data_IF_150778001693
#
_entry.id   IF_150778001693
#
_cell.length_a   1.000
_cell.length_b   1.000
_cell.length_c   1.000
_cell.angle_alpha   90.00
_cell.angle_beta   90.00
_cell.angle_gamma   90.00
#
_symmetry.space_group_name_H-M   'P 1'
#
loop_
_entity.id
_entity.type
_entity.pdbx_description
1 polymer ?
#
# COMPACT_ATOMS: atom_id res chain seq x y z
N UNK A 1 -19.50 1.72 97.69
CA UNK A 1 -20.29 2.53 96.93
C UNK A 1 -19.43 3.60 96.03
N UNK A 2 -19.50 2.86 95.00
CA UNK A 2 -18.78 4.20 93.33
C UNK A 2 -18.45 3.60 92.22
N UNK A 3 -19.66 3.58 91.71
CA UNK A 3 -19.47 2.67 90.12
C UNK A 3 -18.78 4.25 89.40
N UNK A 4 -17.20 3.47 88.93
CA UNK A 4 -16.98 3.98 87.60
C UNK A 4 -17.12 3.52 86.06
N UNK A 5 -18.26 3.87 85.50
CA UNK A 5 -17.80 3.58 84.36
C UNK A 5 -17.25 4.28 84.05
N UNK A 6 -16.47 3.40 82.72
CA UNK A 6 -15.64 3.83 81.98
C UNK A 6 -15.91 3.60 80.68
N UNK A 7 -16.02 4.61 79.42
CA UNK A 7 -16.61 4.31 78.64
C UNK A 7 -15.63 4.30 77.57
N UNK A 8 -15.66 3.16 76.62
CA UNK A 8 -14.24 2.87 75.79
C UNK A 8 -14.90 3.38 74.57
N UNK A 9 -13.85 4.40 74.01
CA UNK A 9 -14.06 4.58 72.56
C UNK A 9 -13.34 4.30 71.76
N UNK A 10 -14.62 3.72 70.85
CA UNK A 10 -14.05 2.70 69.79
C UNK A 10 -13.59 4.12 68.95
N UNK A 11 -12.65 4.29 67.85
CA UNK A 11 -11.93 4.70 67.33
C UNK A 11 -11.89 3.89 66.12
N UNK A 12 -13.12 3.85 65.05
CA UNK A 12 -13.07 3.12 63.87
C UNK A 12 -12.26 4.21 62.66
N UNK A 13 -11.09 3.18 62.65
CA UNK A 13 -10.10 3.74 61.30
C UNK A 13 -10.99 3.29 59.91
N UNK A 14 -11.30 3.98 59.61
CA UNK A 14 -12.16 4.13 57.95
C UNK A 14 -10.94 3.83 56.60
N UNK A 15 -10.08 2.68 56.69
CA UNK A 15 -9.21 2.69 55.64
C UNK A 15 -9.72 3.02 54.10
N UNK A 16 -9.55 3.96 53.63
CA UNK A 16 -9.91 3.89 52.01
C UNK A 16 -9.09 3.53 51.36
N UNK A 17 -9.40 2.55 50.56
CA UNK A 17 -8.71 1.63 49.78
C UNK A 17 -8.84 2.30 48.30
N UNK A 18 -8.24 3.74 48.15
CA UNK A 18 -8.50 4.14 47.01
C UNK A 18 -8.09 3.29 45.84
N UNK A 19 -8.45 2.14 45.10
CA UNK A 19 -8.42 1.04 44.05
C UNK A 19 -8.05 2.68 43.04
N UNK A 20 -6.92 2.81 42.86
CA UNK A 20 -6.21 3.29 41.05
C UNK A 20 -6.52 2.62 40.32
N UNK A 21 -7.90 2.62 39.63
CA UNK A 21 -8.04 2.22 38.03
C UNK A 21 -6.85 2.64 37.12
N UNK A 22 -5.94 1.67 37.07
CA UNK A 22 -5.08 1.60 36.24
C UNK A 22 -5.48 1.70 34.93
N UNK A 23 -5.60 2.20 33.88
CA UNK A 23 -6.29 2.41 32.58
C UNK A 23 -5.27 0.94 31.66
N UNK A 24 -6.06 -0.10 31.09
CA UNK A 24 -5.42 -0.99 30.30
C UNK A 24 -4.18 -0.34 29.57
N UNK A 25 -2.74 -0.89 29.67
CA UNK A 25 -2.01 -0.38 28.49
C UNK A 25 -2.18 -0.94 27.17
N UNK A 26 -3.05 -0.02 26.72
CA UNK A 26 -3.05 -0.44 24.96
C UNK A 26 -1.76 -0.40 24.63
N UNK A 27 -1.37 -1.30 24.50
CA UNK A 27 -0.32 -1.98 23.42
C UNK A 27 -0.66 -1.39 22.18
N UNK A 28 -0.28 0.02 22.04
CA UNK A 28 -0.40 0.30 20.61
C UNK A 28 0.80 -0.53 19.84
N UNK A 29 0.13 -1.61 18.93
CA UNK A 29 0.91 -2.32 18.62
C UNK A 29 1.48 -1.47 17.57
N UNK A 30 3.36 -1.54 17.40
CA UNK A 30 4.15 -0.59 16.98
C UNK A 30 3.86 -0.64 15.51
N UNK A 31 3.53 0.17 14.90
CA UNK A 31 3.30 -0.20 13.09
C UNK A 31 4.52 -0.11 12.81
N UNK A 32 4.19 -1.90 12.35
CA UNK A 32 5.73 -1.56 11.38
C UNK A 32 6.43 -0.66 10.90
N UNK A 33 7.69 -0.22 10.85
CA UNK A 33 8.14 1.04 10.21
C UNK A 33 7.09 0.94 8.69
N UNK A 34 6.65 1.73 8.02
CA UNK A 34 6.34 1.65 7.25
C UNK A 34 7.44 1.38 5.68
N UNK A 35 7.02 0.05 5.29
CA UNK A 35 8.04 -0.50 4.40
C UNK A 35 7.84 0.65 3.73
N UNK A 36 9.63 0.96 3.20
CA UNK A 36 10.22 2.17 2.47
C UNK A 36 9.64 1.75 1.42
N UNK A 37 8.45 2.84 0.88
CA UNK A 37 7.93 3.05 -0.18
C UNK A 37 8.36 3.25 -1.46
N UNK A 38 7.88 2.42 -2.47
CA UNK A 38 8.26 2.60 -3.92
C UNK A 38 9.40 3.46 -4.54
N UNK A 39 9.31 5.22 -3.61
CA UNK A 39 9.52 6.24 -4.27
C UNK A 39 11.18 5.84 -3.70
N UNK A 40 11.71 5.41 -2.76
CA UNK A 40 12.70 5.25 -2.49
C UNK A 40 13.59 4.34 -3.09
N UNK A 41 13.27 3.41 -4.01
CA UNK A 41 13.58 2.32 -4.63
C UNK A 41 14.09 2.60 -6.34
N UNK A 42 13.19 3.81 -6.43
CA UNK A 42 13.18 4.30 -7.57
C UNK A 42 14.91 4.88 -8.52
N UNK A 43 15.42 4.41 -9.31
CA UNK A 43 16.68 5.14 -9.42
C UNK A 43 17.79 4.08 -8.99
N UNK A 44 17.44 3.26 -7.83
CA UNK A 44 18.57 2.80 -7.32
C UNK A 44 18.81 1.05 -7.98
N UNK A 45 19.95 0.87 -7.50
CA UNK A 45 20.47 -0.72 -8.22
C UNK A 45 19.48 -1.62 -7.46
N UNK A 46 19.15 -2.71 -7.62
CA UNK A 46 18.47 -4.16 -6.95
C UNK A 46 19.67 -4.46 -5.78
N UNK A 47 20.74 -4.04 -6.25
CA UNK A 47 22.13 -4.17 -5.18
C UNK A 47 22.38 -3.11 -4.19
N UNK A 48 21.22 -2.14 -4.43
CA UNK A 48 21.24 -1.15 -2.92
C UNK A 48 20.41 -1.43 -2.09
N UNK A 49 21.30 -1.28 -0.52
CA UNK A 49 20.74 -2.19 0.59
C UNK A 49 19.22 -2.03 0.63
N UNK A 50 18.93 -1.01 0.70
CA UNK A 50 17.69 -0.76 1.25
C UNK A 50 16.58 -1.22 -0.42
N UNK A 51 17.04 -1.51 -1.09
CA UNK A 51 16.27 -2.26 -2.01
C UNK A 51 16.32 -3.93 -1.65
N UNK A 52 17.45 -4.30 -1.86
CA UNK A 52 18.12 -5.35 -1.65
C UNK A 52 16.99 -5.95 -0.18
N UNK A 53 17.19 -5.61 0.69
CA UNK A 53 16.42 -5.65 2.07
C UNK A 53 14.52 -5.75 1.87
N UNK A 54 14.49 -4.66 1.25
CA UNK A 54 12.76 -4.65 0.62
C UNK A 54 12.35 -6.33 -0.28
N UNK A 55 13.30 -6.43 -1.43
CA UNK A 55 13.13 -7.45 -1.79
C UNK A 55 13.26 -8.67 -0.83
N UNK A 56 13.38 -9.15 -0.27
CA UNK A 56 14.29 -9.93 0.73
C UNK A 56 13.14 -10.30 1.60
N UNK A 57 12.22 -8.87 2.55
CA UNK A 57 11.25 -9.04 3.51
C UNK A 57 10.48 -9.16 2.85
N UNK A 58 10.04 -8.96 1.34
CA UNK A 58 8.69 -9.30 0.64
C UNK A 58 8.59 -11.01 0.27
N UNK A 59 9.73 -11.43 -0.06
CA UNK A 59 9.65 -12.45 -0.52
C UNK A 59 9.42 -12.42 -2.33
N UNK A 60 10.05 -11.24 -2.68
CA UNK A 60 9.83 -11.48 -4.10
C UNK A 60 10.14 -12.00 -5.04
N UNK A 61 10.20 -12.31 -5.95
CA UNK A 61 10.49 -13.61 -6.54
C UNK A 61 11.10 -12.53 -8.28
N UNK A 62 12.25 -13.02 -8.88
CA UNK A 62 12.91 -12.46 -10.13
C UNK A 62 12.62 -13.13 -11.15
N UNK A 63 11.63 -12.44 -12.13
CA UNK A 63 11.31 -12.85 -13.50
C UNK A 63 11.78 -12.14 -14.64
N UNK A 64 12.89 -12.41 -15.37
CA UNK A 64 13.47 -11.59 -16.31
C UNK A 64 13.97 -10.64 -15.87
N UNK A 65 13.33 -9.16 -16.30
CA UNK A 65 13.95 -7.96 -15.60
C UNK A 65 12.88 -7.41 -14.68
N UNK A 66 12.20 -8.13 -13.43
CA UNK A 66 11.47 -7.70 -13.05
C UNK A 66 11.23 -8.36 -11.53
N UNK A 67 11.23 -7.82 -10.81
CA UNK A 67 11.36 -8.33 -8.84
C UNK A 67 10.06 -8.20 -8.90
N UNK A 68 8.85 -9.21 -8.21
CA UNK A 68 7.25 -9.52 -8.21
C UNK A 68 7.24 -9.99 -6.91
N UNK A 69 6.79 -8.90 -6.40
CA UNK A 69 6.24 -8.80 -5.20
C UNK A 69 4.83 -8.92 -4.25
N UNK A 70 4.66 -10.35 -4.77
CA UNK A 70 3.01 -10.35 -4.73
C UNK A 70 2.80 -10.16 -3.00
N UNK A 71 3.19 -10.50 -2.01
CA UNK A 71 2.70 -10.36 -0.83
C UNK A 71 2.53 -8.61 -0.65
N UNK A 72 3.44 -7.48 -1.38
CA UNK A 72 3.82 -6.40 -1.04
C UNK A 72 2.52 -5.70 -1.90
N UNK A 73 2.11 -6.43 -3.01
CA UNK A 73 1.27 -5.54 -4.42
C UNK A 73 1.47 -4.47 -4.98
N UNK A 74 3.40 -5.38 -4.98
CA UNK A 74 3.84 -4.05 -6.07
C UNK A 74 4.70 -4.88 -6.61
N UNK A 75 5.31 -5.14 -8.16
CA UNK A 75 6.40 -5.29 -9.00
C UNK A 75 7.17 -3.97 -9.12
N UNK A 76 8.41 -3.98 -9.14
CA UNK A 76 9.73 -3.91 -9.92
C UNK A 76 10.04 -3.79 -11.05
N UNK A 77 10.10 -2.74 -12.30
CA UNK A 77 10.90 -3.33 -13.39
C UNK A 77 11.99 -2.61 -13.28
N UNK A 78 13.08 -3.27 -13.78
CA UNK A 78 14.24 -3.14 -13.83
C UNK A 78 15.09 -2.76 -15.17
N UNK A 79 16.22 -1.74 -15.72
CA UNK A 79 16.79 -1.55 -16.88
C UNK A 79 17.84 -3.08 -17.17
N UNK A 80 18.90 -3.12 -18.11
CA UNK A 80 19.73 -4.00 -17.72
C UNK A 80 21.26 -3.70 -17.29
N UNK A 81 21.57 -2.88 -16.46
CA UNK A 81 21.80 -2.01 -15.45
C UNK A 81 21.74 -2.62 -14.09
N UNK A 82 20.07 -3.36 -14.16
CA UNK A 82 19.78 -3.74 -12.48
C UNK A 82 19.18 -2.66 -11.60
N UNK A 83 18.96 -1.26 -12.27
CA UNK A 83 18.12 -0.22 -11.79
C UNK A 83 16.77 -0.26 -12.06
N UNK A 84 16.27 -0.30 -10.69
CA UNK A 84 14.61 0.17 -10.57
C UNK A 84 14.41 1.03 -11.32
N UNK A 85 13.54 1.70 -12.40
CA UNK A 85 12.97 2.52 -13.35
C UNK A 85 11.57 2.56 -13.24
N UNK A 86 10.84 1.15 -12.87
CA UNK A 86 9.22 1.26 -12.95
C UNK A 86 8.70 0.68 -11.51
N UNK A 87 8.44 1.25 -10.68
CA UNK A 87 7.34 0.22 -10.04
C UNK A 87 5.92 0.48 -10.62
N UNK A 88 5.09 -1.03 -10.22
CA UNK A 88 3.63 -1.11 -10.62
C UNK A 88 3.08 -1.77 -9.46
N UNK A 89 2.32 -0.72 -8.99
CA UNK A 89 1.61 -0.68 -7.68
C UNK A 89 0.00 -1.39 -8.08
N UNK A 90 -0.41 -2.94 -7.62
CA UNK A 90 -1.17 -3.03 -7.64
C UNK A 90 -2.59 -2.66 -6.82
N UNK A 91 -4.09 -2.37 -7.32
CA UNK A 91 -4.84 -2.07 -6.31
C UNK A 91 -6.14 -2.71 -5.97
N UNK A 92 -6.08 -3.33 -6.40
CA UNK A 92 -7.01 -4.99 -6.23
C UNK A 92 -6.16 -6.08 -5.94
N UNK A 93 -6.79 -7.30 -5.64
CA UNK A 93 -5.98 -8.43 -4.94
C UNK A 93 -6.34 -8.93 -6.72
N UNK A 94 -5.72 -9.33 -7.47
CA UNK A 94 -5.44 -10.03 -8.98
C UNK A 94 -4.18 -10.90 -8.72
N UNK A 95 -4.57 -11.74 -9.81
CA UNK A 95 -3.22 -12.87 -9.77
C UNK A 95 -2.20 -13.37 -8.92
N UNK A 96 -2.66 -13.02 -7.90
CA UNK A 96 -1.57 -13.55 -7.16
C UNK A 96 -1.13 -12.23 -5.80
N UNK A 97 -1.67 -11.49 -6.28
CA UNK A 97 -1.09 -9.96 -5.72
C UNK A 97 -1.85 -9.61 -4.46
N UNK A 98 -1.70 -9.02 -3.40
CA UNK A 98 -2.16 -8.61 -2.67
C UNK A 98 -2.44 -6.88 -2.77
N UNK A 99 -3.65 -6.52 -2.16
CA UNK A 99 -4.09 -4.83 -3.13
C UNK A 99 -2.29 -3.99 -2.03
N UNK A 100 -2.16 -3.28 -3.05
CA UNK A 100 -0.74 -2.45 -2.29
C UNK A 100 -0.75 -1.15 -1.54
N UNK A 101 -0.76 -1.32 -0.15
CA UNK A 101 -1.30 -0.65 0.92
C UNK A 101 -0.33 0.74 1.44
N UNK A 102 0.63 1.19 0.62
CA UNK A 102 0.80 2.32 0.61
C UNK A 102 0.70 3.53 0.56
N UNK A 103 1.31 4.47 0.37
CA UNK A 103 1.08 5.77 0.09
C UNK A 103 1.23 6.02 -1.61
N UNK A 104 0.26 6.42 -2.24
CA UNK A 104 0.05 6.52 -3.93
C UNK A 104 0.07 7.62 -3.97
N UNK A 105 0.93 8.01 -5.63
CA UNK A 105 1.81 9.26 -6.30
C UNK A 105 0.92 10.36 -6.14
N UNK A 106 0.95 11.30 -5.85
CA UNK A 106 -0.04 12.86 -6.43
C UNK A 106 -1.22 12.60 -5.66
N UNK A 107 -1.37 12.10 -4.39
CA UNK A 107 -2.92 12.30 -3.88
C UNK A 107 -3.59 11.54 -4.16
N UNK A 108 -3.46 10.53 -5.16
CA UNK A 108 -4.10 9.51 -5.44
C UNK A 108 -4.61 8.32 -4.32
N UNK A 109 -6.05 8.16 -4.43
CA UNK A 109 -6.36 7.42 -3.07
C UNK A 109 -6.94 6.13 -4.30
N UNK A 110 -7.19 4.62 -3.44
CA UNK A 110 -7.67 3.46 -3.70
C UNK A 110 -8.95 3.64 -4.62
N UNK A 111 -9.93 4.40 -4.24
CA UNK A 111 -11.11 4.40 -4.67
C UNK A 111 -11.36 5.61 -5.85
N UNK A 112 -10.54 6.03 -6.50
CA UNK A 112 -10.53 7.14 -7.27
C UNK A 112 -10.63 6.81 -8.30
N UNK A 113 -11.84 7.26 -9.09
CA UNK A 113 -12.23 6.88 -10.44
C UNK A 113 -11.61 7.50 -11.54
N UNK A 114 -11.85 7.02 -12.83
CA UNK A 114 -11.08 7.60 -14.05
C UNK A 114 -11.57 9.26 -13.87
N UNK A 115 -12.76 9.79 -13.23
CA UNK A 115 -13.49 11.03 -13.75
C UNK A 115 -12.57 12.11 -12.58
N UNK A 116 -11.57 10.97 -10.95
CA UNK A 116 -11.39 12.19 -10.19
C UNK A 116 -10.33 12.15 -10.43
N UNK A 117 -9.53 10.83 -10.87
CA UNK A 117 -8.33 11.09 -11.71
C UNK A 117 -7.55 12.37 -12.39
N UNK A 118 -8.81 12.03 -13.28
CA UNK A 118 -8.53 13.10 -14.72
C UNK A 118 -8.86 14.81 -13.75
N UNK A 119 -9.45 14.83 -12.76
CA UNK A 119 -10.03 16.44 -11.92
C UNK A 119 -8.40 16.32 -11.35
N UNK A 120 -7.88 15.21 -10.66
CA UNK A 120 -6.65 15.85 -9.87
C UNK A 120 -5.19 15.81 -10.59
N UNK A 121 -5.58 14.93 -11.94
CA UNK A 121 -3.63 15.38 -12.98
C UNK A 121 -3.92 15.74 -14.01
N UNK A 122 -5.31 16.22 -14.31
CA UNK A 122 -5.91 16.71 -15.24
C UNK A 122 -6.05 15.43 -16.73
N UNK A 123 -6.51 16.11 -18.18
CA UNK A 123 -6.22 15.08 -19.01
C UNK A 123 -5.04 14.40 -19.51
N UNK A 124 -4.84 13.14 -19.18
CA UNK A 124 -3.75 12.37 -19.92
C UNK A 124 -3.26 12.87 -21.37
N UNK A 125 -1.85 12.44 -21.48
CA UNK A 125 -1.37 12.89 -22.69
C UNK A 125 -1.58 11.55 -23.48
N UNK A 126 -1.79 10.80 -23.78
CA UNK A 126 -1.64 9.60 -24.04
C UNK A 126 -2.64 8.40 -23.59
N UNK A 127 -3.34 8.23 -24.30
CA UNK A 127 -4.37 6.90 -24.03
C UNK A 127 -4.36 5.62 -24.62
N UNK A 128 -4.44 4.67 -23.94
CA UNK A 128 -4.45 2.91 -25.11
C UNK A 128 -5.40 1.87 -24.23
N UNK A 129 -5.98 1.78 -24.82
CA UNK A 129 -6.92 0.41 -25.00
C UNK A 129 -5.77 -0.84 -25.31
N UNK A 130 -4.95 -1.54 -24.14
CA UNK A 130 -4.39 -2.61 -24.56
C UNK A 130 -4.88 -3.63 -23.99
N UNK A 131 -4.80 -5.06 -24.96
CA UNK A 131 -4.75 -5.91 -24.05
C UNK A 131 -4.12 -6.56 -23.12
N UNK A 132 -4.37 -6.54 -21.89
CA UNK A 132 -3.61 -7.02 -21.11
C UNK A 132 -2.69 -8.39 -21.95
N UNK A 133 -1.85 -8.76 -21.78
CA UNK A 133 -1.06 -9.01 -19.90
C UNK A 133 0.53 -8.42 -19.62
N UNK A 134 -0.02 -7.55 -19.22
CA UNK A 134 0.67 -6.83 -18.29
C UNK A 134 1.21 -7.10 -16.91
N UNK A 135 0.65 -8.48 -16.57
CA UNK A 135 1.55 -8.63 -15.41
C UNK A 135 3.17 -9.26 -15.56
N UNK A 136 3.85 -8.46 -14.84
CA UNK A 136 4.87 -8.91 -14.66
C UNK A 136 5.01 -10.63 -14.28
N UNK A 137 5.32 -11.66 -15.05
CA UNK A 137 6.01 -12.59 -14.91
C UNK A 137 4.76 -13.60 -14.82
N UNK A 138 3.54 -13.54 -15.43
CA UNK A 138 2.71 -14.44 -15.86
C UNK A 138 2.98 -14.78 -16.89
N UNK A 139 2.89 -16.19 -17.43
CA UNK A 139 3.23 -16.86 -18.83
C UNK A 139 2.43 -15.89 -19.61
N UNK A 140 2.33 -16.03 -20.69
CA UNK A 140 2.12 -15.50 -21.76
C UNK A 140 0.80 -16.31 -22.06
N UNK A 141 -0.23 -16.65 -21.09
CA UNK A 141 -1.24 -17.24 -21.16
C UNK A 141 -2.25 -15.73 -21.85
N UNK A 142 -2.10 -16.33 -23.56
CA UNK A 142 -2.57 -15.46 -24.70
C UNK A 142 -3.32 -14.36 -23.50
N UNK A 143 -3.40 -13.03 -24.50
CA UNK A 143 -4.09 -12.12 -24.19
C UNK A 143 -5.49 -12.46 -24.04
N UNK A 144 -6.28 -12.91 -23.19
CA UNK A 144 -8.03 -12.52 -22.89
C UNK A 144 -8.36 -11.49 -23.74
N UNK A 145 -9.32 -11.82 -24.76
CA UNK A 145 -9.78 -10.07 -24.91
C UNK A 145 -10.94 -9.75 -23.82
N UNK A 146 -11.08 -10.81 -22.82
CA UNK A 146 -11.73 -10.25 -21.79
C UNK A 146 -11.21 -9.52 -20.91
N UNK A 147 -9.49 -8.94 -20.74
CA UNK A 147 -9.00 -8.39 -19.76
C UNK A 147 -8.27 -6.98 -20.93
N UNK A 148 -9.14 -6.08 -21.57
CA UNK A 148 -8.72 -5.42 -21.85
C UNK A 148 -8.48 -4.07 -20.68
N UNK A 149 -7.42 -3.06 -20.38
CA UNK A 149 -7.17 -2.28 -19.72
C UNK A 149 -7.24 -1.12 -20.37
N UNK A 150 -7.85 0.02 -19.97
CA UNK A 150 -7.78 1.41 -20.07
C UNK A 150 -6.23 2.07 -19.50
N UNK A 151 -5.27 2.86 -20.11
CA UNK A 151 -4.32 2.87 -19.69
C UNK A 151 -4.18 4.56 -20.11
N UNK A 152 -4.57 5.23 -19.50
CA UNK A 152 -3.86 6.52 -19.15
C UNK A 152 -2.55 7.40 -19.02
N UNK A 153 -1.77 7.99 -19.32
CA UNK A 153 -0.54 8.22 -19.42
C UNK A 153 -0.36 10.15 -19.12
N UNK A 154 0.38 10.05 -18.05
CA UNK A 154 0.17 11.06 -17.19
C UNK A 154 1.73 11.88 -17.58
N UNK A 155 2.28 11.92 -18.64
CA UNK A 155 4.24 11.98 -19.06
C UNK A 155 4.51 12.95 -18.00
N UNK A 156 3.90 13.71 -17.57
CA UNK A 156 4.48 15.12 -17.30
C UNK A 156 4.92 14.42 -15.70
N UNK A 157 4.05 13.56 -14.96
CA UNK A 157 4.50 13.08 -13.63
C UNK A 157 5.54 12.19 -13.80
N UNK A 158 5.33 10.94 -14.88
CA UNK A 158 6.01 9.87 -15.11
C UNK A 158 5.31 8.85 -14.13
N UNK A 159 3.47 9.01 -14.11
CA UNK A 159 2.86 8.01 -13.75
C UNK A 159 1.80 7.90 -15.00
N UNK A 160 1.41 6.87 -14.96
CA UNK A 160 0.56 5.69 -15.62
C UNK A 160 -0.26 5.40 -14.77
N UNK A 161 -1.70 5.19 -15.20
CA UNK A 161 -3.02 4.86 -14.50
C UNK A 161 -3.77 3.67 -15.12
N UNK A 162 -4.08 2.77 -14.95
CA UNK A 162 -4.32 1.22 -15.18
C UNK A 162 -5.94 1.46 -14.72
N UNK A 163 -6.77 1.54 -15.71
CA UNK A 163 -8.36 1.11 -15.51
C UNK A 163 -8.74 -0.14 -15.49
N UNK A 164 -10.24 -0.54 -14.59
CA UNK A 164 -10.11 -1.88 -14.67
C UNK A 164 -11.53 -1.52 -16.10
N UNK A 165 -11.41 -1.18 -16.84
CA UNK A 165 -12.56 -1.13 -17.72
C UNK A 165 -11.32 -1.19 -19.69
N UNK A 166 -12.62 -1.93 -20.30
CA UNK A 166 -11.37 -1.58 -21.64
C UNK A 166 -11.85 0.10 -22.48
N UNK A 167 -13.17 0.52 -21.40
CA UNK A 167 -13.66 1.72 -22.48
C UNK A 167 -13.17 3.04 -21.80
N UNK A 168 -12.66 3.51 -22.49
CA UNK A 168 -12.14 5.23 -22.35
C UNK A 168 -13.17 6.07 -21.83
N UNK A 169 -13.86 6.29 -21.97
CA UNK A 169 -14.90 6.84 -21.61
C UNK A 169 -16.25 6.17 -20.50
N UNK A 170 -15.75 5.02 -19.86
CA UNK A 170 -15.98 4.94 -18.28
C UNK A 170 -15.49 5.72 -17.32
N UNK A 171 -16.35 7.10 -17.26
CA UNK A 171 -15.79 7.81 -15.96
C UNK A 171 -16.13 7.08 -14.62
N UNK A 172 -16.59 6.21 -14.62
CA UNK A 172 -16.75 5.41 -12.92
C UNK A 172 -15.55 4.20 -12.77
N UNK A 173 -15.14 4.30 -14.16
CA UNK A 173 -14.23 3.20 -14.07
C UNK A 173 -13.19 3.19 -12.60
N UNK A 174 -12.97 2.34 -11.98
CA UNK A 174 -11.96 2.10 -10.85
C UNK A 174 -10.66 1.64 -11.54
N UNK A 175 -9.60 2.28 -10.08
CA UNK A 175 -8.01 1.91 -10.74
C UNK A 175 -7.63 0.70 -10.79
N UNK A 176 -6.96 -0.09 -11.01
CA UNK A 176 -6.83 -1.33 -11.28
C UNK A 176 -5.39 -1.22 -10.87
N UNK A 177 -4.31 -0.55 -11.72
CA UNK A 177 -2.93 -0.55 -11.31
C UNK A 177 -2.11 0.74 -11.11
N UNK A 178 -1.27 1.50 -10.40
CA UNK A 178 -0.12 2.68 -11.22
C UNK A 178 1.23 2.36 -11.03
N UNK A 179 1.51 2.57 -12.40
CA UNK A 179 2.76 2.67 -12.78
C UNK A 179 3.53 4.03 -12.56
N UNK A 180 4.67 3.84 -11.88
CA UNK A 180 5.45 5.06 -11.39
C UNK A 180 7.15 5.34 -11.65
N UNK A 181 7.43 5.89 -12.95
CA UNK A 181 8.66 5.55 -13.53
C UNK A 181 9.18 7.44 -13.10
N UNK A 182 10.86 6.64 -13.54
CA UNK A 182 11.95 7.52 -13.08
C UNK A 182 13.06 7.74 -14.13
#
# INVERSE_FOLDING_TARGET
>A
MNKFFKTLSLLAVIAFFATACIPPVVDVAQAAPAAAGYQTMLGRSVSDQAVADFIANNNCTQTGSFQICQPAGLALWTDADQIVKTAYLYLSNSEGFTAYNGALPLGLLRNDTMASVEQKLGQPRDVHALPGPWEPGLPDEGSSPDHIHYWAVYKRFGVTVIYNTPAANDKNATIYAILVSK
#
